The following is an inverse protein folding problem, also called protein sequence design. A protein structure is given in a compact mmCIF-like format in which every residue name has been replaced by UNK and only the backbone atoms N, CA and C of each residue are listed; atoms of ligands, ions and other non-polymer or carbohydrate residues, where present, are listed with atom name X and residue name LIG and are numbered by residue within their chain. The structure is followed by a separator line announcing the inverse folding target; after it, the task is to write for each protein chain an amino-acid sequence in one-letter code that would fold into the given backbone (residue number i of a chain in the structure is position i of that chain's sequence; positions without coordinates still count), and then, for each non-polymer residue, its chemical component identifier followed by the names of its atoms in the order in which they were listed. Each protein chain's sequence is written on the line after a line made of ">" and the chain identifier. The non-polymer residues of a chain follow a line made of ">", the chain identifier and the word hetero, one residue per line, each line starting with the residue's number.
data_IF_062846080602
#
_entry.id   IF_062846080602
#
_cell.length_a   1.000
_cell.length_b   1.000
_cell.length_c   1.000
_cell.angle_alpha   90.00
_cell.angle_beta   90.00
_cell.angle_gamma   90.00
#
_symmetry.space_group_name_H-M   'P 1'
#
loop_
_entity.id
_entity.type
_entity.pdbx_description
1 polymer ?
#
# COMPACT_ATOMS: atom_id res chain seq x y z
N UNK A 1 -11.13 9.36 -9.80
CA UNK A 1 -10.97 9.07 -8.17
C UNK A 1 -10.49 10.12 -7.16
N UNK A 2 -10.52 10.32 -5.86
CA UNK A 2 -10.14 11.35 -5.13
C UNK A 2 -9.82 10.23 -3.98
N UNK A 3 -8.43 10.82 -3.56
CA UNK A 3 -7.63 10.33 -2.61
C UNK A 3 -7.56 10.51 -1.42
N UNK A 4 -7.77 10.55 -0.07
CA UNK A 4 -7.58 11.27 1.04
C UNK A 4 -6.12 10.05 1.99
N UNK A 5 -4.95 11.03 2.20
CA UNK A 5 -4.38 9.82 2.94
C UNK A 5 -4.96 10.07 4.72
N UNK A 6 -5.38 9.44 4.92
CA UNK A 6 -5.91 9.32 6.83
C UNK A 6 -4.70 8.99 7.51
N UNK A 7 -3.72 7.95 7.14
CA UNK A 7 -2.62 7.81 8.20
C UNK A 7 -1.21 7.63 7.33
N UNK A 8 -0.31 8.47 7.64
CA UNK A 8 1.23 8.10 7.21
C UNK A 8 2.26 8.34 8.04
N UNK A 9 3.52 8.38 7.76
CA UNK A 9 4.66 9.04 8.63
C UNK A 9 4.69 10.88 8.46
N UNK A 10 3.94 11.51 7.26
CA UNK A 10 4.24 12.78 6.99
C UNK A 10 3.18 13.97 7.47
N UNK A 11 3.19 14.56 9.19
CA UNK A 11 3.00 14.99 9.81
C UNK A 11 2.13 15.92 8.79
N UNK A 12 0.23 16.09 9.31
CA UNK A 12 -0.63 17.31 8.53
C UNK A 12 -0.75 18.03 9.94
N UNK A 13 -1.06 19.64 9.48
CA UNK A 13 -2.01 19.89 10.74
C UNK A 13 -3.41 19.63 11.23
N UNK A 14 -3.11 19.23 12.31
CA UNK A 14 -4.28 19.19 13.18
C UNK A 14 -4.11 17.37 13.74
N UNK A 15 -3.52 16.57 12.64
CA UNK A 15 -3.51 14.97 12.40
C UNK A 15 -2.81 14.35 13.49
N UNK A 16 -2.46 13.26 13.59
CA UNK A 16 -1.81 12.37 14.27
C UNK A 16 -0.86 11.54 13.13
N UNK A 17 0.30 11.53 13.07
CA UNK A 17 1.38 10.78 12.66
C UNK A 17 1.62 9.80 13.30
N UNK A 18 1.48 8.37 12.46
CA UNK A 18 2.06 6.91 13.04
C UNK A 18 2.66 6.41 11.52
N UNK A 19 3.93 5.24 12.18
CA UNK A 19 4.29 4.44 11.24
C UNK A 19 3.34 3.56 10.92
N UNK A 20 2.54 4.21 9.43
CA UNK A 20 1.55 3.43 9.40
C UNK A 20 1.03 4.14 8.01
N UNK A 21 0.06 3.06 6.95
CA UNK A 21 -0.11 3.48 5.77
C UNK A 21 -2.09 3.90 6.01
N UNK A 22 -2.76 4.90 6.05
CA UNK A 22 -4.10 4.22 5.71
C UNK A 22 -4.48 4.95 4.07
N UNK A 23 -5.72 5.10 3.37
CA UNK A 23 -6.10 5.96 2.20
C UNK A 23 -7.38 5.77 2.43
N UNK A 24 -8.05 6.65 2.52
CA UNK A 24 -9.68 6.85 1.58
C UNK A 24 -10.10 6.72 0.42
N UNK A 25 -10.97 5.86 -0.29
CA UNK A 25 -10.44 6.23 -1.79
C UNK A 25 -12.24 6.65 -1.73
N UNK A 26 -12.79 7.62 -2.78
CA UNK A 26 -13.82 7.74 -3.28
C UNK A 26 -13.99 7.03 -4.69
N UNK A 27 -14.65 6.72 -5.08
CA UNK A 27 -15.11 6.12 -6.84
C UNK A 27 -16.21 6.65 -6.53
N UNK A 28 -16.76 6.64 -7.96
CA UNK A 28 -18.27 6.02 -8.52
C UNK A 28 -18.88 5.04 -8.17
N UNK A 29 -18.20 4.10 -7.70
CA UNK A 29 -18.40 2.95 -6.98
C UNK A 29 -18.65 2.78 -5.87
N UNK A 30 -17.86 3.37 -4.83
CA UNK A 30 -18.14 3.59 -3.52
C UNK A 30 -16.60 4.18 -2.84
N UNK A 31 -16.80 3.86 -1.43
CA UNK A 31 -16.18 4.05 -0.59
C UNK A 31 -15.09 3.13 0.15
N UNK A 32 -13.72 3.37 0.01
CA UNK A 32 -12.90 1.87 0.30
C UNK A 32 -11.57 2.36 1.24
N UNK A 33 -11.53 1.62 2.39
CA UNK A 33 -10.67 2.52 2.96
C UNK A 33 -9.58 0.92 2.85
N UNK A 34 -8.31 1.62 1.80
CA UNK A 34 -7.23 0.77 1.59
C UNK A 34 -6.19 1.38 2.93
N UNK A 35 -5.88 0.10 3.69
CA UNK A 35 -5.10 -0.24 4.63
C UNK A 35 -5.98 0.89 6.06
N UNK A 36 -5.04 0.12 7.27
CA UNK A 36 -5.58 0.75 7.97
C UNK A 36 -5.02 1.51 9.58
N UNK A 37 -3.17 1.75 8.87
CA UNK A 37 -2.59 2.19 10.13
C UNK A 37 -1.84 1.03 10.35
N UNK A 38 -1.27 1.99 11.64
CA UNK A 38 -0.30 1.21 12.80
C UNK A 38 -1.78 0.98 14.15
N UNK A 39 -2.54 1.49 13.84
CA UNK A 39 -3.69 1.98 14.72
C UNK A 39 -3.74 2.88 15.53
N UNK A 40 -3.12 3.76 16.31
CA UNK A 40 -2.85 4.97 16.99
C UNK A 40 -3.62 6.01 16.08
N UNK A 41 -3.33 6.34 15.16
CA UNK A 41 -3.64 7.24 14.41
C UNK A 41 -5.22 7.44 13.25
N UNK A 42 -5.50 6.41 13.33
CA UNK A 42 -6.46 5.83 12.69
C UNK A 42 -7.87 6.82 12.69
N UNK A 43 -8.55 6.26 13.87
CA UNK A 43 -10.05 7.02 14.18
C UNK A 43 -9.45 8.40 14.64
N UNK A 44 -8.72 8.73 15.41
CA UNK A 44 -8.36 10.01 15.72
C UNK A 44 -8.53 10.92 14.20
N UNK A 45 -7.82 10.87 13.24
CA UNK A 45 -7.75 10.85 11.74
C UNK A 45 -8.62 10.91 10.96
N UNK A 46 -9.43 9.79 11.41
CA UNK A 46 -11.02 9.64 10.71
C UNK A 46 -11.96 10.99 11.23
N UNK A 47 -11.94 10.69 12.60
CA UNK A 47 -12.68 11.90 13.23
C UNK A 47 -12.64 13.11 12.68
N UNK A 48 -11.25 13.64 12.49
CA UNK A 48 -10.71 14.97 11.70
C UNK A 48 -11.14 15.27 10.78
N UNK A 49 -11.68 14.34 10.09
CA UNK A 49 -11.88 14.42 8.43
C UNK A 49 -13.55 14.67 8.65
N UNK A 50 -14.21 14.49 9.47
CA UNK A 50 -15.92 14.25 9.90
C UNK A 50 -16.45 12.74 9.86
N UNK A 51 -15.71 11.87 9.70
CA UNK A 51 -15.80 10.39 9.47
C UNK A 51 -15.72 9.46 10.44
N UNK A 52 -16.87 9.10 10.73
CA UNK A 52 -17.19 7.76 11.64
C UNK A 52 -16.53 6.50 11.46
N UNK A 53 -15.69 6.37 12.57
CA UNK A 53 -15.07 4.77 12.24
C UNK A 53 -16.59 3.26 11.75
N UNK A 54 -17.56 3.83 12.08
CA UNK A 54 -18.49 3.14 11.70
C UNK A 54 -19.27 3.37 10.75
N UNK A 55 -19.43 4.46 9.92
CA UNK A 55 -19.33 4.59 8.14
C UNK A 55 -18.45 3.57 7.30
N UNK A 56 -17.32 3.46 7.90
CA UNK A 56 -16.10 2.95 7.12
C UNK A 56 -16.49 1.40 6.75
N UNK A 57 -17.53 0.95 5.44
CA UNK A 57 -17.96 -0.40 5.19
C UNK A 57 -16.87 -1.35 4.24
N UNK A 58 -16.05 -0.92 3.72
CA UNK A 58 -15.27 -2.03 2.81
C UNK A 58 -14.14 -1.59 3.21
N UNK A 59 -13.24 -2.30 3.58
CA UNK A 59 -11.60 -2.10 3.77
C UNK A 59 -10.88 -3.42 2.56
N UNK A 60 -10.24 -2.87 2.05
CA UNK A 60 -9.11 -3.81 1.15
C UNK A 60 -7.56 -3.00 2.11
N UNK A 61 -7.12 -4.39 2.34
CA UNK A 61 -5.62 -4.70 3.14
C UNK A 61 -4.80 -5.01 1.93
N UNK A 62 -3.42 -4.45 1.75
CA UNK A 62 -2.48 -5.08 1.18
C UNK A 62 -2.05 -5.92 1.55
N UNK A 63 -1.46 -6.07 2.71
CA UNK A 63 -0.50 -7.19 3.05
C UNK A 63 -0.50 -7.35 4.77
N UNK A 64 -0.21 -8.21 5.11
CA UNK A 64 -0.27 -8.59 6.56
C UNK A 64 0.72 -7.89 7.42
N UNK A 65 1.56 -6.95 7.31
CA UNK A 65 2.35 -6.16 8.21
C UNK A 65 1.19 -5.06 9.37
N UNK A 66 1.45 -4.83 10.62
CA UNK A 66 1.28 -4.36 11.22
C UNK A 66 0.38 -3.45 11.32
N UNK A 67 1.31 -2.48 10.61
CA UNK A 67 1.68 -0.95 10.20
C UNK A 67 0.62 -0.79 9.18
N UNK A 68 -0.13 -1.64 8.41
CA UNK A 68 -1.18 -1.59 7.51
C UNK A 68 -2.88 -2.56 8.04
N UNK A 69 -2.51 -2.94 9.16
CA UNK A 69 -3.48 -3.79 9.65
C UNK A 69 -3.95 -3.52 10.90
N UNK A 70 -3.02 -2.58 11.76
CA UNK A 70 -3.09 -2.41 13.16
C UNK A 70 -4.33 -1.35 13.64
N UNK A 71 -4.85 -0.45 12.64
CA UNK A 71 -6.53 -0.12 12.76
C UNK A 71 -7.50 -0.92 12.79
N UNK A 72 -7.33 -1.70 11.69
CA UNK A 72 -8.64 -2.55 11.89
C UNK A 72 -9.58 -2.69 12.96
N UNK A 73 -8.78 -2.89 13.96
CA UNK A 73 -9.81 -3.15 15.55
C UNK A 73 -10.29 -1.94 15.68
N UNK A 74 -10.52 -0.93 15.25
CA UNK A 74 -11.09 -0.08 15.26
C UNK A 74 -12.64 0.36 14.85
N UNK A 75 -12.69 -0.11 13.96
CA UNK A 75 -13.35 -0.49 12.93
C UNK A 75 -14.37 -1.68 13.17
N UNK A 76 -15.76 -1.44 12.41
CA UNK A 76 -16.52 -2.42 11.94
C UNK A 76 -17.12 -2.38 10.22
N UNK A 77 -16.17 -2.88 9.82
CA UNK A 77 -16.75 -2.90 8.00
C UNK A 77 -17.70 -3.71 7.33
N UNK A 78 -18.71 -3.29 6.86
CA UNK A 78 -19.46 -5.51 6.45
C UNK A 78 -18.62 -6.35 5.93
N UNK A 79 -17.68 -5.42 4.75
CA UNK A 79 -16.65 -6.31 3.68
C UNK A 79 -15.00 -6.25 4.03
N UNK A 80 -14.17 -7.42 4.17
CA UNK A 80 -12.55 -6.69 3.85
C UNK A 80 -12.35 -7.47 2.83
N UNK A 81 -11.79 -7.03 1.95
CA UNK A 81 -11.04 -7.93 0.87
C UNK A 81 -9.16 -7.56 1.25
N UNK A 82 -8.95 -9.10 1.25
CA UNK A 82 -7.26 -9.14 1.47
C UNK A 82 -6.78 -10.50 0.82
N UNK A 83 -5.61 -10.53 0.93
CA UNK A 83 -5.35 -11.98 0.09
C UNK A 83 -5.27 -13.01 1.39
N UNK A 84 -5.09 -14.57 1.18
CA UNK A 84 -4.76 -15.67 2.22
C UNK A 84 -3.50 -15.45 2.36
N UNK A 85 -2.98 -15.75 3.90
CA UNK A 85 -1.75 -15.28 4.26
C UNK A 85 -1.82 -14.00 5.41
N UNK A 86 -2.49 -13.22 5.07
CA UNK A 86 -2.81 -11.91 6.04
C UNK A 86 -2.79 -11.59 7.43
N UNK A 87 -2.65 -12.99 7.81
CA UNK A 87 -2.51 -13.68 9.19
C UNK A 87 -1.11 -14.11 9.49
N UNK A 88 -0.28 -14.64 8.61
CA UNK A 88 0.85 -15.34 8.74
C UNK A 88 1.81 -14.50 10.18
N UNK A 89 2.80 -15.26 10.03
CA UNK A 89 3.48 -14.80 11.18
C UNK A 89 4.50 -13.58 10.58
N UNK A 90 4.71 -12.86 10.24
CA UNK A 90 5.93 -11.64 9.73
C UNK A 90 6.92 -11.30 10.96
N UNK A 91 8.29 -11.36 10.67
CA UNK A 91 9.65 -10.56 11.46
C UNK A 91 10.23 -10.47 10.59
N UNK A 92 10.79 -8.75 11.24
CA UNK A 92 11.55 -7.85 10.69
C UNK A 92 13.09 -8.30 11.61
N UNK A 93 13.97 -8.28 10.95
CA UNK A 93 15.58 -8.48 11.34
C UNK A 93 16.30 -6.99 11.09
N UNK A 94 16.71 -6.12 12.27
CA UNK A 94 17.41 -5.16 12.18
C UNK A 94 19.05 -5.05 12.28
N UNK A 95 19.37 -3.98 11.70
CA UNK A 95 20.79 -4.29 11.56
C UNK A 95 21.51 -4.61 12.88
N UNK A 96 20.87 -4.15 14.04
CA UNK A 96 21.49 -4.20 15.57
C UNK A 96 20.97 -5.86 15.99
N UNK A 97 20.48 -6.44 14.99
CA UNK A 97 20.31 -7.81 15.32
C UNK A 97 19.18 -8.37 16.17
N UNK A 98 18.19 -6.76 16.45
CA UNK A 98 16.88 -7.13 16.98
C UNK A 98 15.90 -7.58 16.13
N UNK A 99 15.23 -8.55 16.71
CA UNK A 99 13.78 -9.11 15.79
C UNK A 99 12.42 -8.47 16.42
N UNK A 100 11.71 -8.39 15.46
CA UNK A 100 10.75 -7.02 15.97
C UNK A 100 9.12 -8.37 15.25
N UNK A 101 8.03 -8.55 15.95
CA UNK A 101 7.13 -8.85 15.50
C UNK A 101 6.53 -7.96 14.74
N UNK A 102 6.25 -7.98 13.75
CA UNK A 102 5.52 -6.63 12.72
C UNK A 102 4.22 -7.71 11.66
N UNK A 103 3.92 -8.69 11.90
CA UNK A 103 2.57 -9.50 11.87
C UNK A 103 1.25 -8.57 12.53
N UNK A 104 -0.04 -9.03 11.69
CA UNK A 104 -1.06 -8.07 11.89
C UNK A 104 -1.44 -8.56 13.49
N UNK A 105 -1.57 -7.35 14.28
CA UNK A 105 -2.18 -7.42 16.01
C UNK A 105 -3.58 -8.55 15.85
N UNK A 106 -3.34 -9.56 17.23
CA UNK A 106 -4.13 -10.16 17.61
C UNK A 106 -6.00 -9.85 17.66
N UNK A 107 -5.76 -8.55 17.59
CA UNK A 107 -7.31 -7.63 17.61
C UNK A 107 -7.79 -7.23 15.90
N UNK A 108 -7.14 -7.23 15.41
CA UNK A 108 -7.34 -6.74 14.04
C UNK A 108 -7.67 -8.35 13.36
N UNK A 109 -6.66 -9.47 13.93
CA UNK A 109 -7.23 -10.99 13.00
C UNK A 109 -8.26 -11.31 13.89
N UNK A 110 -9.11 -10.68 14.81
CA UNK A 110 -10.13 -10.83 15.40
C UNK A 110 -11.24 -10.78 15.04
N UNK A 111 -11.18 -9.54 13.87
CA UNK A 111 -12.18 -8.73 13.73
C UNK A 111 -12.54 -9.61 12.16
N UNK A 112 -11.84 -10.18 11.68
CA UNK A 112 -11.53 -11.08 10.19
C UNK A 112 -12.57 -12.38 10.75
N UNK A 113 -12.79 -12.66 11.87
CA UNK A 113 -13.76 -14.08 12.14
C UNK A 113 -14.82 -13.48 12.47
N UNK A 114 -15.14 -12.26 12.52
CA UNK A 114 -16.65 -11.79 12.56
C UNK A 114 -17.38 -11.47 11.40
N UNK A 115 -16.55 -11.27 10.22
CA UNK A 115 -17.06 -10.65 9.09
C UNK A 115 -17.34 -11.05 8.26
N UNK A 116 -17.93 -10.60 6.69
CA UNK A 116 -17.23 -11.59 5.49
C UNK A 116 -15.80 -11.01 4.79
N UNK A 117 -15.12 -12.08 4.63
CA UNK A 117 -14.04 -11.78 3.94
C UNK A 117 -13.74 -12.18 2.47
N UNK A 118 -13.71 -11.28 1.52
CA UNK A 118 -13.41 -11.40 0.51
C UNK A 118 -12.13 -11.81 0.05
N UNK A 119 -11.60 -13.23 0.21
CA UNK A 119 -10.84 -13.94 -0.29
C UNK A 119 -10.10 -13.58 -1.76
N UNK A 120 -8.91 -13.07 -1.79
CA UNK A 120 -8.45 -12.35 -3.25
C UNK A 120 -7.48 -13.59 -3.43
N UNK A 121 -7.48 -14.25 -4.44
CA UNK A 121 -6.15 -15.40 -4.54
C UNK A 121 -5.56 -15.19 -6.00
N UNK A 122 -6.32 -14.45 -6.46
CA UNK A 122 -5.88 -13.54 -7.83
C UNK A 122 -6.42 -12.15 -8.55
N UNK A 123 -6.69 -11.96 -9.90
CA UNK A 123 -6.49 -10.56 -9.91
C UNK A 123 -8.30 -10.38 -10.23
N UNK A 124 -8.57 -9.84 -9.72
CA UNK A 124 -10.23 -9.63 -9.89
C UNK A 124 -10.79 -8.62 -9.62
N UNK A 125 -11.37 -8.25 -10.42
CA UNK A 125 -12.68 -7.06 -10.09
C UNK A 125 -13.31 -7.26 -9.25
N UNK A 126 -13.72 -5.90 -8.11
CA UNK A 126 -14.59 -5.36 -6.83
C UNK A 126 -15.61 -4.70 -7.53
N UNK A 127 -15.68 -3.63 -8.03
CA UNK A 127 -16.39 -2.98 -8.67
C UNK A 127 -16.11 -2.51 -10.08
N UNK A 128 -16.73 -2.22 -11.04
CA UNK A 128 -16.99 -1.93 -12.66
C UNK A 128 -15.35 -0.71 -12.24
N UNK A 129 -14.45 -1.48 -13.35
CA UNK A 129 -13.46 0.02 -13.29
C UNK A 129 -12.29 -0.25 -12.30
N UNK A 130 -12.55 -1.20 -11.00
CA UNK A 130 -11.61 -1.32 -9.94
C UNK A 130 -11.28 -3.14 -9.80
N UNK A 131 -10.48 -3.13 -10.16
CA UNK A 131 -9.38 -4.38 -9.15
C UNK A 131 -8.28 -4.42 -8.61
N UNK A 132 -8.08 -5.40 -8.16
CA UNK A 132 -7.49 -6.26 -7.19
C UNK A 132 -6.59 -7.05 -7.63
N UNK A 133 -5.32 -6.96 -7.51
CA UNK A 133 -4.17 -7.69 -8.08
C UNK A 133 -4.16 -9.19 -7.80
N UNK A 134 -4.82 -9.11 -6.20
CA UNK A 134 -4.58 -10.66 -5.87
C UNK A 134 -2.56 -10.79 -5.60
N UNK A 135 -2.46 -11.71 -5.10
CA UNK A 135 -0.48 -11.53 -4.88
C UNK A 135 -0.02 -11.77 -6.13
N UNK A 136 1.56 -11.28 -5.82
CA UNK A 136 1.75 -10.60 -6.99
C UNK A 136 3.21 -11.59 -7.11
N UNK A 137 3.17 -12.13 -8.02
CA UNK A 137 3.96 -12.89 -8.58
C UNK A 137 5.68 -12.11 -9.07
N UNK A 138 7.02 -12.76 -8.29
CA UNK A 138 7.82 -12.18 -8.42
C UNK A 138 8.96 -12.64 -9.40
N UNK A 139 9.29 -11.95 -10.38
CA UNK A 139 10.31 -12.23 -11.55
C UNK A 139 11.09 -11.32 -11.72
N UNK A 140 11.22 -10.26 -11.29
CA UNK A 140 12.58 -8.84 -11.81
C UNK A 140 13.61 -9.03 -10.93
N UNK A 141 13.42 -9.80 -9.91
CA UNK A 141 14.68 -10.18 -9.37
C UNK A 141 14.48 -8.94 -8.21
N UNK A 142 13.63 -8.23 -8.26
CA UNK A 142 13.52 -7.13 -6.88
C UNK A 142 13.73 -7.39 -5.29
N UNK A 143 14.17 -7.39 -4.41
CA UNK A 143 13.51 -7.68 -3.04
C UNK A 143 12.57 -7.37 -2.10
N UNK A 144 12.47 -7.63 -1.29
CA UNK A 144 11.14 -6.94 -0.65
C UNK A 144 11.51 -5.93 0.73
N UNK A 145 12.62 -5.20 -0.06
CA UNK A 145 12.99 -4.12 0.78
C UNK A 145 13.28 -4.63 2.41
N UNK A 146 13.37 -5.26 2.59
CA UNK A 146 13.48 -5.72 3.72
C UNK A 146 14.32 -7.06 4.35
N UNK A 147 15.16 -7.49 5.77
CA UNK A 147 15.30 -8.56 5.85
C UNK A 147 13.66 -9.36 6.82
N UNK A 148 13.11 -10.16 6.02
CA UNK A 148 11.96 -10.80 6.40
C UNK A 148 11.64 -12.45 6.98
N UNK A 149 11.11 -12.49 7.95
CA UNK A 149 10.58 -14.17 8.14
C UNK A 149 9.65 -14.29 8.65
N UNK A 150 9.22 -15.46 8.71
CA UNK A 150 7.96 -16.23 8.84
C UNK A 150 7.97 -17.12 10.60
N UNK A 151 9.53 -17.11 11.28
CA UNK A 151 9.73 -17.16 12.48
C UNK A 151 10.71 -16.56 12.67
N UNK A 152 10.38 -16.42 14.45
CA UNK A 152 11.36 -15.39 15.18
C UNK A 152 12.17 -15.70 15.57
N UNK A 153 12.95 -16.84 14.79
CA UNK A 153 14.31 -17.30 14.80
C UNK A 153 15.55 -17.10 13.29
N UNK A 154 14.56 -16.24 12.36
CA UNK A 154 14.74 -15.68 11.38
C UNK A 154 15.57 -16.76 10.33
N UNK A 155 15.04 -18.51 10.40
CA UNK A 155 15.28 -19.32 9.50
C UNK A 155 14.86 -19.43 7.84
N UNK A 156 13.54 -19.01 8.31
CA UNK A 156 12.20 -18.96 6.97
C UNK A 156 12.12 -17.59 6.45
N UNK A 157 12.88 -17.53 5.36
CA UNK A 157 12.45 -16.09 4.87
C UNK A 157 11.22 -15.69 4.30
N UNK A 158 10.93 -14.53 4.50
CA UNK A 158 9.35 -13.81 4.53
C UNK A 158 9.58 -12.85 3.13
N UNK A 159 8.77 -13.13 1.42
CA UNK A 159 9.02 -12.32 0.82
C UNK A 159 7.90 -11.78 0.45
N UNK A 160 6.59 -11.53 1.74
CA UNK A 160 5.13 -11.09 1.66
C UNK A 160 4.49 -11.57 0.66
N UNK A 161 4.19 -12.81 0.64
CA UNK A 161 3.76 -13.63 -0.68
C UNK A 161 2.04 -13.09 -0.88
N UNK A 162 1.74 -12.81 0.30
CA UNK A 162 -0.10 -12.28 0.39
C UNK A 162 -0.39 -10.57 -0.44
N UNK A 163 1.13 -9.89 -0.59
CA UNK A 163 0.67 -8.86 -1.18
C UNK A 163 0.08 -8.36 -2.28
N UNK A 164 -1.25 -7.28 -2.44
CA UNK A 164 -1.65 -7.14 -3.53
C UNK A 164 -1.82 -5.42 -3.25
N UNK A 165 -2.18 -4.91 -4.81
CA UNK A 165 -2.38 -3.69 -5.15
C UNK A 165 -3.95 -3.28 -6.07
N UNK A 166 -4.58 -2.15 -5.63
CA UNK A 166 -5.37 -1.93 -6.60
C UNK A 166 -4.87 -1.22 -8.02
N UNK A 167 -5.99 -1.61 -9.26
CA UNK A 167 -5.67 -1.08 -10.25
C UNK A 167 -7.00 -0.39 -10.57
N UNK A 168 -6.67 0.76 -11.47
CA UNK A 168 -8.32 1.36 -11.77
C UNK A 168 -8.42 1.74 -13.14
N UNK A 169 -9.19 1.58 -14.34
CA UNK A 169 -9.48 1.63 -15.83
C UNK A 169 -8.49 3.21 -16.16
N UNK A 170 -8.87 4.11 -15.32
CA UNK A 170 -7.74 4.86 -16.15
C UNK A 170 -6.62 5.34 -15.24
N UNK A 171 -5.95 3.89 -15.11
CA UNK A 171 -4.29 3.89 -15.05
C UNK A 171 -3.70 4.00 -13.79
N UNK A 172 -4.23 4.44 -12.41
CA UNK A 172 -4.14 4.84 -10.87
C UNK A 172 -3.55 3.47 -10.48
N UNK A 173 -2.76 3.31 -10.14
CA UNK A 173 -2.10 1.87 -9.52
C UNK A 173 -1.52 2.48 -7.82
N UNK A 174 -2.43 1.76 -6.73
CA UNK A 174 -2.36 1.90 -5.46
C UNK A 174 -1.54 0.62 -5.09
N UNK A 175 -0.56 0.84 -3.76
CA UNK A 175 -0.04 0.22 -3.54
C UNK A 175 0.19 0.68 -1.58
N UNK A 176 0.25 -0.81 -1.44
CA UNK A 176 0.40 -0.70 0.66
C UNK A 176 2.38 -0.22 0.61
N UNK A 177 2.70 -1.34 0.09
CA UNK A 177 4.36 -1.06 0.44
C UNK A 177 5.34 -1.61 -0.65
N UNK A 178 4.72 -2.04 -1.53
CA UNK A 178 5.20 -2.67 -2.74
C UNK A 178 6.20 -3.65 -2.58
N UNK A 179 6.11 -4.41 -1.45
CA UNK A 179 7.02 -5.94 -1.33
C UNK A 179 7.23 -6.84 -2.36
N UNK A 180 6.25 -6.58 -3.41
CA UNK A 180 6.64 -7.21 -4.36
C UNK A 180 7.50 -7.03 -5.65
N UNK A 181 7.57 -5.48 -5.18
CA UNK A 181 8.50 -4.42 -6.34
C UNK A 181 7.52 -3.81 -7.08
N UNK A 182 7.80 -3.03 -7.29
CA UNK A 182 7.34 -1.91 -8.54
C UNK A 182 7.45 -2.38 -10.05
N UNK A 183 8.56 -2.93 -10.43
CA UNK A 183 8.69 -3.48 -11.98
C UNK A 183 7.43 -4.58 -12.19
N UNK A 184 7.50 -5.93 -10.43
CA UNK A 184 6.54 -7.03 -11.17
C UNK A 184 5.43 -6.58 -10.77
N UNK A 185 4.86 -5.45 -9.98
CA UNK A 185 3.15 -5.39 -9.34
C UNK A 185 2.91 -4.42 -11.02
N UNK A 186 3.81 -3.29 -11.91
CA UNK A 186 3.49 -3.39 -12.95
C UNK A 186 3.46 -3.84 -13.73
N UNK A 187 4.18 -5.58 -13.96
CA UNK A 187 4.42 -6.29 -14.99
C UNK A 187 2.72 -7.25 -15.19
N UNK A 188 2.42 -7.44 -13.77
CA UNK A 188 1.46 -8.20 -13.39
C UNK A 188 0.18 -7.27 -13.51
N UNK A 189 0.08 -6.24 -13.70
CA UNK A 189 -1.09 -5.34 -14.02
C UNK A 189 -0.78 -5.61 -15.43
N UNK A 190 -0.11 -5.09 -16.20
CA UNK A 190 -0.37 -5.56 -17.50
C UNK A 190 -0.17 -7.11 -18.27
N UNK A 191 0.13 -7.69 -17.60
CA UNK A 191 -0.54 -9.53 -18.02
C UNK A 191 -1.87 -9.50 -17.98
N UNK A 192 -2.32 -8.89 -16.76
CA UNK A 192 -4.40 -8.95 -16.85
C UNK A 192 -4.96 -8.05 -17.83
N UNK A 193 -4.59 -6.79 -17.80
CA UNK A 193 -5.01 -5.54 -18.42
C UNK A 193 -4.23 -4.86 -19.28
N UNK A 194 -3.68 -5.43 -20.66
CA UNK A 194 -3.12 -5.21 -21.25
C UNK A 194 -3.15 -3.99 -21.78
N UNK A 195 -4.29 -3.45 -22.35
CA UNK A 195 -4.94 -2.12 -22.50
C UNK A 195 -4.82 -1.05 -21.47
N UNK A 196 -4.85 -1.80 -20.43
CA UNK A 196 -5.26 -0.50 -19.30
C UNK A 196 -3.43 0.31 -18.81
N UNK A 197 -2.86 1.30 -19.64
CA UNK A 197 -1.31 2.05 -19.44
C UNK A 197 -1.86 2.49 -17.92
N UNK A 198 -0.65 1.95 -17.02
CA UNK A 198 -0.56 2.62 -15.95
C UNK A 198 -0.05 4.02 -15.88
N UNK A 199 -0.59 4.93 -15.67
CA UNK A 199 -0.04 6.46 -15.89
C UNK A 199 0.50 7.14 -14.47
N UNK A 200 -0.49 6.75 -13.00
CA UNK A 200 -0.18 7.18 -11.67
C UNK A 200 -0.20 5.91 -10.85
N UNK A 201 1.07 5.96 -10.38
CA UNK A 201 1.09 5.11 -9.00
C UNK A 201 1.12 5.87 -7.67
N UNK A 202 0.82 5.71 -6.39
CA UNK A 202 0.08 5.90 -5.35
C UNK A 202 0.13 5.39 -4.13
N UNK A 203 1.18 5.15 -3.16
CA UNK A 203 1.42 4.75 -1.84
C UNK A 203 3.13 4.43 -1.75
N UNK A 204 3.49 3.75 -1.11
CA UNK A 204 4.68 3.04 -0.73
C UNK A 204 5.44 2.29 -1.83
N UNK A 205 6.55 2.61 -1.93
CA UNK A 205 7.44 1.25 -2.70
C UNK A 205 8.54 0.74 -1.88
N UNK A 206 8.87 1.07 -0.91
CA UNK A 206 9.59 0.43 -0.27
C UNK A 206 11.13 0.43 -0.22
N UNK A 207 11.45 1.80 -0.48
CA UNK A 207 12.73 2.20 -0.92
C UNK A 207 13.67 3.19 -0.54
N UNK A 208 13.53 3.13 0.76
CA UNK A 208 14.01 3.55 2.27
C UNK A 208 15.37 3.44 2.12
N UNK A 209 15.58 1.98 1.67
CA UNK A 209 17.27 1.49 2.06
C UNK A 209 17.49 0.90 0.90
N UNK A 210 16.79 0.94 -0.57
CA UNK A 210 17.35 0.84 -1.41
C UNK A 210 18.86 1.57 -1.95
N UNK A 211 19.32 0.31 -2.81
CA UNK A 211 20.64 0.59 -3.13
C UNK A 211 20.70 1.45 -4.27
N UNK A 212 21.57 1.93 -4.97
CA UNK A 212 22.08 2.70 -6.25
C UNK A 212 21.15 2.31 -7.23
N UNK A 213 21.45 0.79 -7.53
CA UNK A 213 21.05 -0.08 -8.59
C UNK A 213 19.49 -0.59 -8.52
N UNK A 214 18.78 -0.44 -7.69
CA UNK A 214 17.61 -1.07 -7.45
C UNK A 214 16.58 0.98 -7.33
N UNK A 215 17.39 1.76 -7.13
CA UNK A 215 17.03 3.21 -7.55
C UNK A 215 16.83 3.61 -9.00
N UNK A 216 17.96 3.04 -9.65
CA UNK A 216 17.74 3.66 -11.08
C UNK A 216 17.54 2.44 -11.95
N UNK A 217 16.72 1.23 -11.34
CA UNK A 217 15.91 -0.08 -12.29
C UNK A 217 14.77 0.60 -12.03
N UNK A 218 14.16 1.13 -10.71
CA UNK A 218 12.50 1.95 -10.09
C UNK A 218 12.31 3.17 -12.04
N UNK A 219 13.53 3.70 -11.42
CA UNK A 219 13.42 4.84 -12.38
C UNK A 219 13.14 4.60 -13.86
N UNK A 220 13.87 3.72 -14.60
CA UNK A 220 13.86 3.22 -15.82
C UNK A 220 12.68 2.56 -15.82
N UNK A 221 11.66 1.67 -14.78
CA UNK A 221 10.84 1.01 -15.18
C UNK A 221 9.54 1.98 -15.23
N UNK A 222 9.79 3.31 -14.79
CA UNK A 222 8.79 4.64 -14.30
C UNK A 222 8.75 5.27 -16.04
N UNK A 223 9.69 5.27 -16.65
CA UNK A 223 10.23 6.07 -17.33
C UNK A 223 9.83 5.15 -19.01
N UNK A 224 10.38 3.78 -18.85
CA UNK A 224 9.53 3.13 -19.77
C UNK A 224 8.03 2.58 -20.00
N UNK A 225 7.49 2.62 -18.71
CA UNK A 225 5.96 2.72 -18.99
C UNK A 225 5.34 3.68 -18.89
N UNK A 226 5.96 5.21 -18.96
CA UNK A 226 5.75 6.46 -19.25
C UNK A 226 4.62 7.05 -18.18
N UNK A 227 4.70 6.50 -16.88
CA UNK A 227 4.09 6.99 -15.61
C UNK A 227 4.38 8.62 -15.61
N UNK A 228 3.21 8.90 -15.39
CA UNK A 228 2.96 10.59 -15.46
C UNK A 228 2.71 11.52 -13.88
N UNK A 229 2.64 10.68 -13.16
CA UNK A 229 2.17 11.48 -11.86
C UNK A 229 3.01 10.24 -10.24
N UNK A 230 3.92 10.12 -9.56
CA UNK A 230 3.80 9.45 -8.05
C UNK A 230 3.26 10.37 -7.21
N UNK A 231 2.71 9.32 -6.36
CA UNK A 231 2.13 10.19 -5.15
C UNK A 231 2.89 9.31 -4.24
N UNK A 232 4.08 9.76 -3.61
CA UNK A 232 4.99 8.75 -3.02
C UNK A 232 5.00 9.00 -1.64
N UNK A 233 4.48 8.05 -0.53
CA UNK A 233 4.64 8.47 0.91
C UNK A 233 5.31 7.32 1.53
N UNK A 234 4.90 7.08 3.24
CA UNK A 234 5.16 6.03 3.67
C UNK A 234 6.75 5.30 3.81
N UNK A 235 6.98 4.19 3.28
CA UNK A 235 8.07 3.07 3.31
C UNK A 235 8.76 3.79 2.18
N UNK A 236 8.40 4.61 1.08
CA UNK A 236 9.21 5.10 -0.26
C UNK A 236 10.66 5.87 0.30
N UNK A 237 10.55 6.73 1.68
CA UNK A 237 12.13 7.11 1.92
C UNK A 237 12.05 8.64 1.05
N UNK A 238 12.86 9.76 2.11
CA UNK A 238 12.86 11.28 1.65
C UNK A 238 13.96 10.86 0.34
N UNK A 239 14.97 9.91 0.43
CA UNK A 239 16.45 9.81 -0.63
C UNK A 239 15.98 9.08 -1.75
N UNK A 240 15.05 8.14 -1.78
CA UNK A 240 14.78 7.39 -2.62
C UNK A 240 13.46 8.71 -3.72
N UNK A 241 13.03 9.48 -2.77
CA UNK A 241 12.07 10.72 -4.13
C UNK A 241 12.93 11.45 -4.22
N UNK A 242 14.15 11.90 -3.79
CA UNK A 242 14.77 13.21 -4.04
C UNK A 242 15.36 12.61 -5.60
N UNK A 243 16.34 11.10 -5.26
CA UNK A 243 16.75 10.38 -6.40
C UNK A 243 15.45 10.42 -7.66
N UNK A 244 14.10 9.95 -7.27
CA UNK A 244 13.55 9.57 -8.56
C UNK A 244 12.95 10.60 -9.20
N UNK A 245 12.85 12.03 -8.39
CA UNK A 245 12.84 13.42 -8.95
C UNK A 245 14.29 13.86 -9.74
N UNK A 246 15.47 13.57 -9.58
CA UNK A 246 16.27 14.16 -10.87
C UNK A 246 15.88 12.86 -12.15
N UNK A 247 16.20 11.44 -11.57
CA UNK A 247 16.12 10.88 -12.38
C UNK A 247 15.19 10.73 -13.65
N UNK A 248 13.88 10.93 -13.00
CA UNK A 248 12.49 11.17 -13.85
C UNK A 248 11.64 12.60 -13.99
N UNK A 249 12.69 13.64 -14.50
CA UNK A 249 11.99 14.90 -14.46
C UNK A 249 10.82 15.14 -14.83
N UNK A 250 10.09 14.39 -16.02
CA UNK A 250 9.22 14.38 -16.95
C UNK A 250 8.01 13.82 -15.91
N UNK A 251 8.00 13.30 -15.42
CA UNK A 251 7.10 12.74 -14.12
C UNK A 251 6.85 13.65 -12.95
N UNK A 252 5.69 13.66 -12.93
CA UNK A 252 5.36 15.09 -11.43
C UNK A 252 4.97 13.46 -10.36
N UNK A 253 6.16 14.22 -9.45
CA UNK A 253 6.53 13.27 -7.93
C UNK A 253 5.72 14.15 -7.02
N UNK A 254 4.71 14.00 -6.04
CA UNK A 254 3.93 14.09 -5.01
C UNK A 254 4.81 13.67 -3.80
N UNK A 255 4.24 14.19 -2.62
CA UNK A 255 4.51 13.60 -1.19
C UNK A 255 3.50 14.41 -0.40
N UNK A 256 2.77 13.90 -0.70
CA UNK A 256 1.10 14.47 -0.02
C UNK A 256 0.98 14.29 1.59
N UNK A 257 0.31 15.04 2.16
CA UNK A 257 0.58 14.82 3.95
C UNK A 257 -1.04 13.96 4.26
N UNK A 258 -1.10 13.61 5.44
CA UNK A 258 -1.76 13.63 6.20
C UNK A 258 -3.00 14.62 6.10
N UNK A 259 -4.76 14.21 5.99
CA UNK A 259 -5.12 15.21 5.71
C UNK A 259 -5.44 15.70 3.93
N UNK A 260 -4.49 15.06 3.22
CA UNK A 260 -4.39 15.91 2.14
C UNK A 260 -5.36 15.24 1.16
N UNK A 261 -6.88 15.28 0.49
CA UNK A 261 -7.30 15.10 -0.74
C UNK A 261 -6.59 15.39 -1.99
N UNK A 262 -6.47 14.34 -3.18
CA UNK A 262 -6.23 14.76 -3.86
C UNK A 262 -6.64 13.56 -5.38
N UNK A 263 -6.81 13.88 -6.77
CA UNK A 263 -7.14 13.45 -7.96
C UNK A 263 -6.50 13.30 -8.93
N UNK A 264 -5.45 11.93 -8.62
CA UNK A 264 -4.15 10.80 -9.59
C UNK A 264 -5.14 11.86 -11.22
N UNK A 265 -4.22 12.21 -11.68
CA UNK A 265 -4.58 12.41 -13.72
C UNK A 265 -5.84 13.60 -13.72
N UNK A 266 -5.99 13.77 -12.64
CA UNK A 266 -6.94 14.96 -12.82
C UNK A 266 -6.25 16.04 -13.73
N UNK A 267 -7.11 17.03 -14.67
CA UNK A 267 -6.70 17.90 -15.51
C UNK A 267 -6.68 19.39 -14.52
N UNK A 268 -5.97 20.02 -13.93
CA UNK A 268 -6.54 21.23 -13.31
C UNK A 268 -6.45 22.22 -14.26
#
# INVERSE_FOLDING_TARGET
>A
MEITIVTDLQDGPGFTSEFGLSLLLRTVSGEYLFDTGAGTALEPNLRQLGISTGSVRQVILSHGHYDHTGGLASLKPETIRCCPGIQDRHYSLHDDRTVHDISMPEKSGTVLKKIIVDWITGFKEIAPDLWLTGPIPRHSGEDCGGRFFHDRACTIPDNVPEEQSLLTADGILISGCCHAGIINTIGHCRKHHPKIAIRAVVGGLHLRHADAERLERTAKCFRENKIEELYLMHCTGETAVKYLQHAIPECRIFTPRIGRSFSPLSTF
#
